data_IF_474710157821
#
_entry.id   IF_474710157821
#
_cell.length_a   1.000
_cell.length_b   1.000
_cell.length_c   1.000
_cell.angle_alpha   90.00
_cell.angle_beta   90.00
_cell.angle_gamma   90.00
#
_symmetry.space_group_name_H-M   'P 1'
#
loop_
_entity.id
_entity.type
_entity.pdbx_description
1 polymer ?
#
# COMPACT_ATOMS: atom_id res chain seq x y z
N UNK A 1 25.10 3.52 9.85
CA UNK A 1 23.83 3.18 9.78
C UNK A 1 23.88 1.62 10.28
N UNK A 2 23.02 1.08 11.01
CA UNK A 2 23.14 0.07 11.47
C UNK A 2 22.17 -0.80 10.62
N UNK A 3 21.99 -1.82 10.01
CA UNK A 3 20.73 -3.01 10.05
C UNK A 3 19.58 -2.73 10.45
N UNK A 4 19.51 -3.38 11.66
CA UNK A 4 18.37 -2.65 12.33
C UNK A 4 17.36 -0.82 12.48
N UNK A 5 18.71 0.06 11.95
CA UNK A 5 17.85 1.31 11.87
C UNK A 5 17.28 1.33 10.47
N UNK A 6 17.58 0.54 9.62
CA UNK A 6 17.19 0.65 8.04
C UNK A 6 15.85 -0.39 8.16
N UNK A 7 15.85 -1.22 8.60
CA UNK A 7 14.72 -2.29 9.26
C UNK A 7 13.78 -1.53 9.62
N UNK A 8 13.84 -0.79 10.38
CA UNK A 8 12.57 0.20 11.28
C UNK A 8 12.66 1.20 10.81
N UNK A 9 13.10 2.12 9.60
CA UNK A 9 12.78 2.98 8.54
C UNK A 9 11.81 2.23 7.78
N UNK A 10 11.97 1.18 6.66
CA UNK A 10 11.95 0.34 6.25
C UNK A 10 9.79 -0.06 6.74
N UNK A 11 10.05 -0.41 7.58
CA UNK A 11 9.03 -0.77 8.58
C UNK A 11 7.80 0.49 8.95
N UNK A 12 8.36 1.18 9.12
CA UNK A 12 7.87 2.90 9.71
C UNK A 12 7.44 3.23 8.36
N UNK A 13 8.27 3.22 7.11
CA UNK A 13 7.64 3.91 6.02
C UNK A 13 6.40 3.05 5.15
N UNK A 14 6.30 1.82 5.34
CA UNK A 14 5.34 0.96 4.75
C UNK A 14 4.11 1.33 5.90
N UNK A 15 4.11 1.18 7.30
CA UNK A 15 3.09 1.56 8.17
C UNK A 15 2.48 2.79 7.90
N UNK A 16 3.26 3.83 8.08
CA UNK A 16 2.89 4.97 7.78
C UNK A 16 1.75 5.07 6.24
N UNK A 17 3.03 4.88 5.55
CA UNK A 17 1.86 4.78 4.05
C UNK A 17 0.53 4.49 4.19
N UNK A 18 0.60 2.98 4.42
CA UNK A 18 -1.04 2.35 4.73
C UNK A 18 -1.85 2.56 5.47
N UNK A 19 -1.19 3.53 6.62
CA UNK A 19 -2.36 4.44 7.80
C UNK A 19 -3.21 5.71 6.72
N UNK A 20 -2.17 6.10 5.87
CA UNK A 20 -2.62 7.38 5.97
C UNK A 20 -3.39 7.45 4.41
N UNK A 21 -3.04 6.09 3.47
CA UNK A 21 -4.15 5.45 2.58
C UNK A 21 -5.25 5.15 3.27
N UNK A 22 -5.13 4.10 4.05
CA UNK A 22 -6.45 3.68 4.85
C UNK A 22 -7.44 4.77 5.69
N UNK A 23 -6.66 5.50 6.09
CA UNK A 23 -7.48 6.92 6.77
C UNK A 23 -7.91 7.92 5.28
N UNK A 24 -7.41 7.90 4.68
CA UNK A 24 -8.20 8.91 3.45
C UNK A 24 -9.38 8.13 2.93
N UNK A 25 -9.21 7.07 2.39
CA UNK A 25 -10.26 6.25 2.44
C UNK A 25 -11.59 6.04 3.21
N UNK A 26 -11.24 5.68 4.34
CA UNK A 26 -12.09 5.34 5.76
C UNK A 26 -12.79 7.10 6.29
N UNK A 27 -12.20 8.12 5.72
CA UNK A 27 -12.75 9.19 5.59
C UNK A 27 -13.65 9.82 4.17
N UNK A 28 -13.47 9.50 3.19
CA UNK A 28 -13.84 9.72 1.96
C UNK A 28 -15.11 9.27 2.02
N UNK A 29 -16.15 10.64 1.42
CA UNK A 29 -17.23 10.17 1.24
C UNK A 29 -18.40 10.42 2.40
N UNK A 30 -18.15 10.89 3.54
CA UNK A 30 -19.05 11.05 4.69
C UNK A 30 -18.54 12.16 5.27
N UNK A 31 -19.34 13.30 4.67
CA UNK A 31 -19.17 14.69 5.09
C UNK A 31 -19.86 14.88 6.73
N UNK A 32 -21.22 13.97 7.08
CA UNK A 32 -21.61 13.92 8.10
C UNK A 32 -20.69 13.29 9.46
N UNK A 33 -19.73 12.28 9.10
CA UNK A 33 -19.25 11.43 9.54
C UNK A 33 -18.21 12.26 10.04
N UNK A 34 -17.00 13.01 8.61
CA UNK A 34 -16.57 14.17 8.79
C UNK A 34 -16.48 14.97 10.21
N UNK A 35 -18.07 15.60 10.22
CA UNK A 35 -18.46 16.80 10.83
C UNK A 35 -18.63 16.12 12.24
N UNK A 36 -18.91 14.69 12.24
CA UNK A 36 -18.96 14.42 14.46
C UNK A 36 -17.83 13.58 14.46
N UNK A 37 -16.72 13.53 13.75
CA UNK A 37 -15.20 12.98 13.91
C UNK A 37 -15.56 11.31 14.00
N UNK A 38 -16.71 10.67 13.15
CA UNK A 38 -16.80 9.27 13.08
C UNK A 38 -16.18 8.44 11.88
N UNK A 39 -15.10 8.37 12.44
CA UNK A 39 -13.49 7.75 11.31
C UNK A 39 -14.46 6.31 11.45
N UNK A 40 -14.98 5.60 10.41
CA UNK A 40 -14.90 4.09 10.43
C UNK A 40 -13.38 3.08 11.13
N UNK A 41 -13.30 3.25 11.96
CA UNK A 41 -12.10 2.45 12.44
C UNK A 41 -11.89 0.79 12.37
N UNK A 42 -13.18 0.50 11.78
CA UNK A 42 -13.30 -0.79 11.03
C UNK A 42 -12.35 -1.15 9.88
N UNK A 43 -12.90 -0.11 9.26
CA UNK A 43 -12.60 0.24 7.60
C UNK A 43 -11.14 0.67 7.19
N UNK A 44 -10.41 1.11 8.73
CA UNK A 44 -9.07 1.66 8.42
C UNK A 44 -8.02 0.06 8.58
N UNK A 45 -8.86 -0.35 9.78
CA UNK A 45 -8.24 -1.82 10.22
C UNK A 45 -8.28 -2.57 9.04
N UNK A 46 -8.98 -3.05 8.47
CA UNK A 46 -9.57 -3.88 7.49
C UNK A 46 -7.98 -3.52 6.26
N UNK A 47 -8.46 -1.96 5.66
CA UNK A 47 -7.59 -1.73 4.52
C UNK A 47 -6.00 -1.94 4.99
N UNK A 48 -5.46 -1.80 6.30
CA UNK A 48 -4.39 -1.36 6.74
C UNK A 48 -3.47 -2.24 6.23
N UNK A 49 -3.79 -4.33 6.22
CA UNK A 49 -2.69 -5.22 6.07
C UNK A 49 -2.63 -5.08 4.60
N UNK A 50 -3.85 -5.41 4.28
CA UNK A 50 -3.91 -5.50 2.29
C UNK A 50 -2.87 -4.40 1.81
N UNK A 51 -3.25 -2.88 2.08
CA UNK A 51 -2.37 -2.15 1.66
C UNK A 51 -0.59 -2.26 2.29
N UNK A 52 -0.45 -2.44 3.28
CA UNK A 52 1.13 -2.75 3.65
C UNK A 52 1.43 -3.68 3.09
N UNK A 53 1.19 -4.94 2.51
CA UNK A 53 1.35 -5.61 1.67
C UNK A 53 2.03 -5.23 0.09
N UNK A 54 1.15 -4.21 -0.23
CA UNK A 54 1.10 -3.46 -1.50
C UNK A 54 2.08 -2.72 -1.64
N UNK A 55 2.61 -2.06 -0.72
CA UNK A 55 3.38 -0.97 -0.38
C UNK A 55 4.76 -1.72 -0.07
N UNK A 56 4.46 -3.14 0.78
CA UNK A 56 5.85 -3.78 0.42
C UNK A 56 6.54 -4.24 -0.52
N UNK A 57 5.77 -5.13 -1.74
CA UNK A 57 5.32 -5.32 -2.90
C UNK A 57 6.18 -4.60 -3.67
N UNK A 58 5.57 -3.46 -3.61
CA UNK A 58 6.15 -2.50 -4.79
C UNK A 58 7.78 -1.92 -3.36
N UNK A 59 8.03 -1.89 -2.89
CA UNK A 59 9.16 -1.61 -2.02
C UNK A 59 10.47 -2.32 -2.09
N UNK A 60 10.02 -3.80 -2.24
CA UNK A 60 10.74 -5.05 -2.36
C UNK A 60 10.97 -5.08 -4.51
N UNK A 61 10.53 -4.44 -5.04
CA UNK A 61 10.76 -4.58 -6.71
C UNK A 61 11.15 -3.33 -7.30
N UNK A 62 11.17 -1.78 -6.47
CA UNK A 62 12.21 -1.01 -6.08
C UNK A 62 13.68 -0.73 -6.01
N UNK A 63 13.41 -1.54 -4.73
CA UNK A 63 15.13 -2.09 -3.92
C UNK A 63 16.30 -3.18 -4.98
N UNK A 64 15.40 -4.33 -5.63
CA UNK A 64 15.89 -5.03 -6.33
C UNK A 64 16.03 -4.67 -7.44
N UNK A 65 15.37 -3.85 -8.08
CA UNK A 65 16.15 -2.62 -9.47
C UNK A 65 16.89 -2.03 -9.13
N UNK A 66 17.39 -1.44 -7.88
CA UNK A 66 17.76 -0.73 -7.39
C UNK A 66 19.42 -1.09 -7.22
N UNK A 67 19.45 -2.49 -7.49
CA UNK A 67 20.87 -3.36 -6.42
C UNK A 67 20.95 -3.01 -5.21
N UNK A 68 19.98 -2.98 -4.35
CA UNK A 68 20.19 -2.10 -2.89
C UNK A 68 20.53 -3.23 -2.03
N UNK A 69 21.50 -3.37 -1.09
CA UNK A 69 21.91 -3.56 -0.23
C UNK A 69 20.18 -4.12 0.92
N UNK A 70 19.22 -3.21 0.56
CA UNK A 70 17.89 -3.39 1.24
C UNK A 70 17.09 -4.45 0.75
N UNK A 71 17.62 -4.37 -0.59
CA UNK A 71 16.35 -6.29 -1.62
C UNK A 71 16.44 -7.23 -0.54
N UNK A 72 16.86 -7.84 0.17
CA UNK A 72 16.91 -8.96 0.82
C UNK A 72 15.78 -8.84 1.83
N UNK A 73 16.05 -7.64 2.52
CA UNK A 73 15.46 -7.10 3.94
C UNK A 73 13.68 -7.14 3.72
N UNK A 74 14.01 -6.31 2.33
CA UNK A 74 12.52 -5.91 1.91
C UNK A 74 11.44 -6.99 1.52
N UNK A 75 12.46 -7.94 0.74
CA UNK A 75 11.80 -9.63 0.66
C UNK A 75 11.69 -10.50 1.81
N UNK A 76 12.01 -9.87 2.25
CA UNK A 76 11.86 -11.35 3.61
C UNK A 76 10.46 -10.57 4.58
N UNK A 77 10.68 -9.20 4.47
CA UNK A 77 9.61 -8.34 5.33
C UNK A 77 7.95 -8.51 4.23
N UNK A 78 8.09 -8.56 2.75
CA UNK A 78 6.73 -8.67 2.25
C UNK A 78 6.90 -10.34 2.44
N UNK A 79 7.39 -11.14 2.13
CA UNK A 79 7.10 -12.86 2.39
C UNK A 79 6.61 -12.79 4.03
N UNK A 80 7.16 -12.38 4.79
CA UNK A 80 6.41 -13.07 6.25
C UNK A 80 4.80 -11.94 5.77
N UNK A 81 4.62 -10.69 5.16
CA UNK A 81 3.27 -10.08 4.93
C UNK A 81 2.54 -10.92 4.17
N UNK A 82 2.89 -11.40 3.37
CA UNK A 82 1.97 -12.26 2.05
C UNK A 82 1.57 -13.97 2.93
N UNK A 83 2.30 -14.51 3.75
CA UNK A 83 2.23 -15.55 4.77
C UNK A 83 0.97 -15.15 5.79
N UNK A 84 1.65 -13.59 6.63
CA UNK A 84 0.65 -12.98 7.61
C UNK A 84 -1.02 -13.72 6.86
N UNK A 85 -1.24 -13.05 5.64
CA UNK A 85 -2.09 -12.46 4.56
C UNK A 85 -2.82 -14.29 3.82
N UNK A 86 -2.37 -15.18 4.27
CA UNK A 86 -3.00 -16.46 3.99
C UNK A 86 -2.11 -16.84 2.46
N UNK A 87 -1.25 -15.98 2.04
CA UNK A 87 -0.73 -16.49 1.22
C UNK A 87 0.35 -17.90 0.71
N UNK A 88 0.47 -18.35 -0.27
CA UNK A 88 1.86 -18.68 -0.37
C UNK A 88 3.44 -17.96 -1.01
N UNK A 89 3.66 -17.46 0.25
CA UNK A 89 4.56 -16.20 0.48
C UNK A 89 5.64 -16.34 -0.53
N UNK A 90 6.27 -17.01 -0.86
CA UNK A 90 7.05 -17.46 -2.02
C UNK A 90 6.71 -16.90 -3.29
N UNK A 91 6.05 -17.70 -3.72
CA UNK A 91 5.18 -17.63 -4.98
C UNK A 91 4.55 -16.52 -5.76
N UNK A 92 4.23 -15.96 -4.19
CA UNK A 92 2.68 -14.90 -4.72
C UNK A 92 3.75 -13.74 -4.49
N UNK A 93 4.59 -13.49 -4.13
CA UNK A 93 5.55 -12.46 -3.80
C UNK A 93 6.32 -12.44 -5.41
N UNK A 94 7.38 -13.67 -5.91
CA UNK A 94 7.84 -13.28 -7.25
C UNK A 94 6.68 -13.48 -8.26
N UNK A 95 5.86 -13.86 -8.42
CA UNK A 95 4.84 -13.67 -9.43
C UNK A 95 4.35 -11.92 -9.72
N UNK A 96 4.15 -11.54 -7.89
CA UNK A 96 3.65 -10.02 -8.10
C UNK A 96 4.90 -9.13 -7.98
N UNK A 97 6.28 -9.61 -8.39
CA UNK A 97 7.37 -8.41 -7.94
C UNK A 97 7.32 -8.79 -10.00
N UNK A 98 7.35 -10.29 -10.56
CA UNK A 98 7.51 -10.74 -12.10
C UNK A 98 6.29 -9.36 -12.86
N UNK A 99 5.15 -9.27 -12.55
CA UNK A 99 4.21 -8.13 -12.85
C UNK A 99 4.98 -6.71 -13.19
N UNK A 100 5.35 -6.40 -11.92
CA UNK A 100 6.11 -4.89 -11.73
C UNK A 100 7.49 -4.82 -12.48
N UNK A 101 8.31 -6.10 -12.90
CA UNK A 101 9.15 -5.98 -14.13
C UNK A 101 8.57 -6.22 -15.35
N UNK A 102 7.62 -6.52 -15.52
CA UNK A 102 6.85 -6.57 -16.93
C UNK A 102 5.91 -5.48 -17.40
N UNK A 103 5.84 -4.35 -16.12
CA UNK A 103 5.03 -3.63 -16.23
C UNK A 103 5.78 -1.99 -17.34
N UNK A 104 4.70 -1.37 -17.75
CA UNK A 104 5.41 -0.41 -18.99
C UNK A 104 5.87 0.65 -17.54
N UNK A 105 4.88 0.73 -16.31
CA UNK A 105 5.18 1.68 -15.99
C UNK A 105 4.29 0.87 -14.23
N UNK A 106 5.44 0.89 -13.82
CA UNK A 106 5.35 0.31 -12.25
C UNK A 106 4.72 0.80 -11.51
N UNK A 107 5.27 2.44 -11.45
CA UNK A 107 4.31 3.14 -10.22
C UNK A 107 2.78 2.90 -10.52
N UNK A 108 2.41 3.24 -11.82
CA UNK A 108 0.75 3.41 -12.40
C UNK A 108 0.04 1.88 -11.75
N UNK A 109 0.59 0.55 -12.26
CA UNK A 109 0.46 -0.33 -11.43
C UNK A 109 0.65 -0.84 -10.27
N UNK A 110 1.22 -0.12 -9.01
CA UNK A 110 1.33 0.03 -7.78
C UNK A 110 -0.23 0.73 -7.25
N UNK A 111 -0.75 1.67 -8.19
CA UNK A 111 -1.62 2.56 -7.85
C UNK A 111 -2.75 2.29 -7.88
N UNK A 112 -2.76 1.33 -9.02
CA UNK A 112 -3.84 0.58 -9.67
C UNK A 112 -4.07 -0.89 -8.45
N UNK A 113 -3.40 -1.79 -8.34
CA UNK A 113 -3.06 -2.93 -6.77
C UNK A 113 -3.69 -2.09 -5.71
N UNK A 114 -3.33 -0.77 -5.30
CA UNK A 114 -3.89 -0.21 -4.40
C UNK A 114 -5.15 0.11 -4.23
N UNK A 115 -5.88 0.75 -5.48
CA UNK A 115 -7.21 0.94 -5.45
C UNK A 115 -7.98 -0.28 -5.75
N UNK A 116 -7.74 -1.60 -6.31
CA UNK A 116 -8.00 -2.49 -6.28
C UNK A 116 -8.71 -3.16 -5.00
N UNK A 117 -7.76 -2.95 -3.77
CA UNK A 117 -7.25 -3.67 -2.43
C UNK A 117 -8.88 -2.80 -2.40
N UNK A 118 -8.76 -1.29 -2.13
CA UNK A 118 -9.77 -0.37 -1.71
C UNK A 118 -11.07 -0.73 -1.89
N UNK A 119 -11.38 -1.10 -3.56
CA UNK A 119 -12.42 -1.39 -4.44
C UNK A 119 -13.51 -2.77 -4.35
N UNK A 120 -12.28 -3.79 -3.93
CA UNK A 120 -12.70 -5.03 -3.54
C UNK A 120 -12.85 -5.02 -1.78
N UNK A 121 -13.11 -4.46 -0.94
CA UNK A 121 -13.06 -4.53 0.57
C UNK A 121 -14.54 -4.31 0.78
N UNK A 122 -14.85 -5.41 1.54
CA UNK A 122 -16.17 -5.46 2.29
C UNK A 122 -16.48 -4.64 2.69
N UNK A 123 -16.01 -4.09 3.91
CA UNK A 123 -16.76 -2.83 4.14
C UNK A 123 -16.72 -1.79 3.58
N UNK A 124 -15.62 -1.31 2.40
CA UNK A 124 -15.60 -0.43 1.68
C UNK A 124 -17.23 -0.83 1.05
N UNK A 125 -16.98 -1.65 0.36
CA UNK A 125 -18.70 -1.93 -0.71
C UNK A 125 -19.79 -1.69 0.09
N UNK A 126 -19.85 -1.85 1.45
CA UNK A 126 -20.95 -1.98 2.43
C UNK A 126 -21.28 -0.43 2.90
N UNK A 127 -19.88 0.13 3.14
CA UNK A 127 -20.15 1.47 2.95
C UNK A 127 -20.44 2.38 1.69
N UNK A 128 -20.71 1.70 0.69
CA UNK A 128 -21.30 2.64 -0.85
C UNK A 128 -22.68 2.96 -0.75
N UNK A 129 -23.28 3.63 0.28
CA UNK A 129 -24.62 4.80 0.00
C UNK A 129 -24.10 5.41 -1.20
N UNK A 130 -23.28 5.75 -1.40
CA UNK A 130 -22.82 6.74 -3.01
C UNK A 130 -21.66 6.24 -3.67
N UNK A 131 -22.10 6.25 -5.35
CA UNK A 131 -21.47 5.77 -6.21
C UNK A 131 -19.77 5.90 -6.09
N UNK A 132 -19.44 5.86 -5.39
CA UNK A 132 -17.67 6.41 -5.61
C UNK A 132 -16.63 5.11 -5.42
N UNK A 133 -16.69 4.97 -6.80
CA UNK A 133 -15.44 3.80 -6.91
C UNK A 133 -13.89 4.42 -6.89
N UNK A 134 -12.77 4.09 -6.16
CA UNK A 134 -11.54 4.84 -5.96
C UNK A 134 -11.17 4.94 -7.75
N UNK A 135 -10.98 6.25 -7.88
CA UNK A 135 -10.62 6.85 -9.54
C UNK A 135 -8.87 7.12 -9.35
N UNK A 136 -8.16 7.27 -10.30
CA UNK A 136 -7.21 7.70 -10.55
C UNK A 136 -6.73 8.98 -11.63
N UNK A 137 -7.52 9.65 -10.22
CA UNK A 137 -7.51 11.57 -10.14
C UNK A 137 -7.10 12.21 -9.38
N UNK A 138 -6.52 13.22 -8.96
CA UNK A 138 -6.09 14.22 -8.51
C UNK A 138 -7.26 14.59 -7.14
N UNK A 139 -8.15 14.81 -7.99
CA UNK A 139 -9.53 14.53 -7.02
C UNK A 139 -9.87 13.62 -5.63
N UNK A 140 -9.36 12.63 -6.12
CA UNK A 140 -9.59 11.46 -4.90
C UNK A 140 -8.46 11.51 -4.34
N UNK A 141 -8.82 12.10 -2.89
CA UNK A 141 -7.90 12.26 -2.09
C UNK A 141 -7.05 10.93 -1.17
N UNK A 142 -7.60 9.40 -1.63
CA UNK A 142 -7.29 8.68 -1.53
C UNK A 142 -5.97 8.06 -2.43
N UNK A 143 -6.33 8.62 -3.83
CA UNK A 143 -5.43 8.58 -4.81
C UNK A 143 -4.40 8.86 -4.26
N UNK A 144 -4.24 10.29 -4.41
CA UNK A 144 -3.59 11.42 -3.86
C UNK A 144 -2.46 10.73 -2.81
N UNK A 145 -2.97 9.97 -2.25
CA UNK A 145 -1.70 9.54 -0.68
C UNK A 145 -1.47 8.03 -1.58
N UNK A 146 -2.12 7.76 -2.19
CA UNK A 146 -1.16 6.65 -2.90
C UNK A 146 0.22 7.20 -3.59
N UNK A 147 -0.17 8.10 -4.50
CA UNK A 147 1.02 8.86 -5.16
C UNK A 147 2.21 8.98 -4.27
N UNK A 148 1.52 9.91 -3.37
CA UNK A 148 2.32 10.33 -1.98
C UNK A 148 3.60 9.21 -1.19
N UNK A 149 2.94 8.20 -1.04
CA UNK A 149 3.85 6.91 -0.52
C UNK A 149 4.48 6.37 -1.37
N UNK A 150 3.64 6.07 -2.72
CA UNK A 150 5.15 5.75 -4.03
C UNK A 150 5.82 6.54 -4.10
N UNK A 151 6.41 7.90 -4.08
CA UNK A 151 7.33 8.74 -3.99
C UNK A 151 8.32 8.37 -2.83
N UNK A 152 7.38 8.42 -1.73
CA UNK A 152 8.42 8.00 -0.48
C UNK A 152 9.03 6.83 -0.68
N UNK A 153 8.63 5.69 -1.01
CA UNK A 153 9.17 4.40 -1.01
C UNK A 153 10.38 4.60 -2.02
N UNK A 154 10.04 5.84 -3.33
CA UNK A 154 10.79 5.70 -4.43
C UNK A 154 12.11 6.37 -4.16
N UNK A 155 11.73 7.54 -3.28
CA UNK A 155 12.95 7.98 -2.48
C UNK A 155 14.06 7.50 -1.34
N UNK A 156 13.40 6.15 -1.11
CA UNK A 156 13.87 5.63 0.24
C UNK A 156 14.68 4.21 -0.54
N UNK A 157 14.76 3.98 -1.68
CA UNK A 157 15.44 2.66 -3.07
C UNK A 157 15.99 3.19 -3.37
N UNK A 158 15.98 4.56 -3.52
CA UNK A 158 16.84 5.00 -4.38
C UNK A 158 17.76 6.39 -3.64
N UNK A 159 18.59 5.79 -3.05
CA UNK A 159 19.31 6.88 -2.22
C UNK A 159 20.83 7.96 -2.52
#
# INVERSE_FOLDING_TARGET
MTEDTMQQKLLQTIGDGATRIAQAYAQFGNLSAMLLGQTSSALQLGLFRPLALELALYLAFLTEKAETSLSSLALDETQQLAEEAGFEAVAFTEETLQSYRNAKDAQALFCSRCQNVIATDPLWLSTQARKTTPQASISDPGYVKIIQAARELEALALP
#
